data_IF_179257929444
#
_entry.id   IF_179257929444
#
_cell.length_a   1.000
_cell.length_b   1.000
_cell.length_c   1.000
_cell.angle_alpha   90.00
_cell.angle_beta   90.00
_cell.angle_gamma   90.00
#
_symmetry.space_group_name_H-M   'P 1'
#
loop_
_entity.id
_entity.type
_entity.pdbx_description
1 polymer ?
#
# COMPACT_ATOMS: atom_id res chain seq x y z
N UNK A 1 -26.48 1.64 12.02
CA UNK A 1 -25.39 0.92 11.86
C UNK A 1 -24.63 0.75 10.92
N UNK A 2 -25.14 0.79 10.14
CA UNK A 2 -24.48 0.42 8.42
C UNK A 2 -23.54 1.31 7.72
N UNK A 3 -23.71 2.91 8.29
CA UNK A 3 -22.73 3.92 8.24
C UNK A 3 -21.60 4.05 9.14
N UNK A 4 -21.94 3.66 10.30
CA UNK A 4 -20.66 3.88 11.32
C UNK A 4 -19.72 2.60 10.99
N UNK A 5 -20.42 1.02 10.42
CA UNK A 5 -19.14 -0.03 10.05
C UNK A 5 -18.61 0.70 8.96
N UNK A 6 -18.93 1.49 7.99
CA UNK A 6 -18.25 1.95 6.85
C UNK A 6 -17.32 3.09 6.58
N UNK A 7 -17.50 3.73 8.31
CA UNK A 7 -16.22 5.03 8.65
C UNK A 7 -15.56 4.28 9.63
N UNK A 8 -15.48 3.43 10.59
CA UNK A 8 -14.66 2.75 11.06
C UNK A 8 -13.78 1.72 10.30
N UNK A 9 -13.89 1.10 9.26
CA UNK A 9 -13.34 0.47 8.33
C UNK A 9 -12.37 1.69 7.33
N UNK A 10 -11.93 2.73 7.23
CA UNK A 10 -11.47 3.56 6.74
C UNK A 10 -10.62 4.28 7.32
N UNK A 11 -10.60 4.18 8.51
CA UNK A 11 -9.36 4.30 9.68
C UNK A 11 -8.95 3.61 10.11
N UNK A 12 -8.77 2.19 9.94
CA UNK A 12 -8.19 1.14 10.37
C UNK A 12 -6.31 1.15 9.57
N UNK A 13 -6.41 1.58 8.66
CA UNK A 13 -5.25 1.47 8.02
C UNK A 13 -4.47 2.73 7.88
N UNK A 14 -4.91 3.89 8.60
CA UNK A 14 -3.82 5.28 9.07
C UNK A 14 -2.64 4.84 10.42
N UNK A 15 -2.76 4.07 11.02
CA UNK A 15 -2.24 3.64 12.15
C UNK A 15 -1.05 2.72 11.44
N UNK A 16 -1.36 1.58 11.11
CA UNK A 16 -0.35 0.73 10.32
C UNK A 16 0.62 1.82 9.25
N UNK A 17 0.05 2.51 8.41
CA UNK A 17 0.62 3.17 7.52
C UNK A 17 1.23 4.66 8.39
N UNK A 18 1.07 4.93 9.81
CA UNK A 18 1.76 6.17 10.30
C UNK A 18 2.86 4.98 10.75
N UNK A 19 2.63 4.08 11.29
CA UNK A 19 3.37 3.04 12.16
C UNK A 19 4.84 2.87 10.72
N UNK A 20 4.31 2.37 9.72
CA UNK A 20 5.31 2.17 8.53
C UNK A 20 6.10 3.24 8.11
N UNK A 21 5.50 4.82 7.85
CA UNK A 21 6.04 5.70 7.64
C UNK A 21 7.42 6.24 9.13
N UNK A 22 6.59 5.93 10.15
CA UNK A 22 7.46 6.15 11.06
C UNK A 22 8.82 5.10 10.74
N UNK A 23 8.79 4.09 11.15
CA UNK A 23 9.65 2.89 11.00
C UNK A 23 10.68 3.01 9.74
N UNK A 24 10.14 3.60 8.46
CA UNK A 24 11.10 3.74 7.57
C UNK A 24 11.84 5.34 7.78
N UNK A 25 11.27 6.38 8.07
CA UNK A 25 11.89 7.60 8.26
C UNK A 25 12.92 7.30 9.44
N UNK A 26 12.88 6.50 10.51
CA UNK A 26 13.97 6.10 11.49
C UNK A 26 14.91 5.30 10.75
N UNK A 27 14.44 4.27 10.16
CA UNK A 27 15.65 3.85 9.58
C UNK A 27 16.80 4.36 8.68
N UNK A 28 16.09 5.51 7.65
CA UNK A 28 16.49 6.83 6.76
C UNK A 28 17.74 7.12 7.59
N UNK A 29 17.03 7.83 8.81
CA UNK A 29 17.79 8.71 9.53
C UNK A 29 18.67 7.60 10.65
N UNK A 30 18.71 6.57 11.23
CA UNK A 30 19.65 6.08 11.23
C UNK A 30 20.83 5.76 10.52
N UNK A 31 20.31 5.18 9.24
CA UNK A 31 21.41 4.77 8.00
C UNK A 31 22.34 5.96 7.62
N UNK A 32 21.19 7.19 7.37
CA UNK A 32 22.30 8.41 7.13
C UNK A 32 23.45 8.96 8.43
N UNK A 33 22.77 8.85 9.52
CA UNK A 33 23.63 8.93 10.70
C UNK A 33 24.85 8.44 10.49
N UNK A 34 24.82 6.89 10.47
CA UNK A 34 25.95 5.85 10.38
C UNK A 34 26.60 6.14 9.72
N UNK A 35 26.34 6.28 8.37
CA UNK A 35 26.85 6.49 6.96
C UNK A 35 27.86 7.76 6.88
N UNK A 36 27.52 8.67 7.45
CA UNK A 36 27.98 10.20 7.85
C UNK A 36 27.46 10.49 6.21
N UNK A 37 26.32 10.38 5.91
CA UNK A 37 26.16 11.41 4.84
C UNK A 37 25.49 12.44 4.78
N UNK A 38 26.02 13.24 5.85
CA UNK A 38 25.92 14.71 6.81
C UNK A 38 26.83 15.65 5.90
N UNK A 39 26.26 16.08 4.51
CA UNK A 39 26.35 17.35 3.81
C UNK A 39 24.70 17.96 4.27
N UNK A 40 24.86 18.49 5.42
CA UNK A 40 23.35 19.10 5.97
C UNK A 40 23.99 21.21 5.41
N UNK A 41 23.57 21.07 4.35
CA UNK A 41 23.19 22.90 4.01
C UNK A 41 22.19 22.88 4.80
N UNK A 42 22.35 23.98 6.30
CA UNK A 42 21.03 24.33 6.70
C UNK A 42 20.03 24.73 5.97
N UNK A 43 19.37 24.79 5.23
CA UNK A 43 18.27 25.63 4.67
C UNK A 43 17.81 26.11 5.85
N UNK A 44 17.32 27.67 5.94
CA UNK A 44 16.52 28.12 6.80
C UNK A 44 15.25 27.85 6.46
N UNK A 45 14.98 27.99 7.86
CA UNK A 45 13.31 27.70 8.17
C UNK A 45 12.46 28.75 7.58
N UNK A 46 12.80 29.59 7.42
CA UNK A 46 11.88 30.39 6.17
C UNK A 46 12.29 29.84 5.17
N UNK A 47 13.08 29.17 4.40
CA UNK A 47 12.76 28.73 2.50
C UNK A 47 11.75 27.29 2.92
N UNK A 48 11.98 26.65 4.70
CA UNK A 48 10.65 25.58 4.35
C UNK A 48 9.26 26.47 4.46
N UNK A 49 8.76 27.12 5.23
CA UNK A 49 7.74 28.16 5.12
C UNK A 49 7.36 28.37 3.51
N UNK A 50 8.56 29.18 3.10
CA UNK A 50 8.42 29.41 1.56
C UNK A 50 7.97 28.44 0.35
N UNK A 51 8.83 27.28 0.45
CA UNK A 51 8.31 25.82 -0.55
C UNK A 51 7.31 25.80 -0.04
N UNK A 52 6.69 25.11 1.16
CA UNK A 52 5.50 24.73 1.72
C UNK A 52 4.14 26.17 0.91
N UNK A 53 4.35 27.20 1.23
CA UNK A 53 3.52 28.06 1.12
C UNK A 53 3.34 28.03 -0.89
N UNK A 54 4.40 27.80 -1.58
CA UNK A 54 4.69 27.27 -2.87
C UNK A 54 3.53 26.18 -3.30
N UNK A 55 3.81 25.17 -2.39
CA UNK A 55 3.67 23.75 -2.41
C UNK A 55 2.04 23.70 -2.35
N UNK A 56 1.20 24.93 -1.63
CA UNK A 56 -0.08 25.24 -1.30
C UNK A 56 -1.29 24.78 -2.37
N UNK A 57 -0.63 24.29 -3.67
CA UNK A 57 -2.50 23.90 -4.58
C UNK A 57 -1.79 22.11 -4.54
N UNK A 58 -0.74 21.99 -4.50
CA UNK A 58 -0.32 20.97 -4.68
C UNK A 58 -0.69 19.65 -3.17
N UNK A 59 -1.02 20.69 -2.57
CA UNK A 59 -1.03 19.88 -0.74
C UNK A 59 -2.28 19.97 -0.62
N UNK A 60 -3.15 20.72 -1.14
CA UNK A 60 -4.77 20.78 -1.18
C UNK A 60 -5.37 19.72 -1.79
N UNK A 61 -4.63 18.83 -3.08
CA UNK A 61 -5.32 17.93 -3.48
C UNK A 61 -5.22 17.08 -2.64
N UNK A 62 -4.53 15.77 -1.86
CA UNK A 62 -5.14 15.23 -0.65
C UNK A 62 -6.04 15.81 0.24
N UNK A 63 -5.81 16.96 0.96
CA UNK A 63 -6.99 17.61 1.72
C UNK A 63 -8.36 17.01 1.09
N UNK A 64 -8.36 17.69 -0.39
CA UNK A 64 -9.82 17.66 -1.03
C UNK A 64 -10.10 16.40 -1.34
N UNK A 65 -9.47 15.04 -1.52
CA UNK A 65 -9.64 13.28 -1.16
C UNK A 65 -10.12 13.03 0.03
N UNK A 66 -8.90 13.43 0.88
CA UNK A 66 -9.29 12.42 2.02
C UNK A 66 -10.76 13.68 2.90
N UNK A 67 -10.94 15.03 2.70
CA UNK A 67 -11.75 15.71 3.14
C UNK A 67 -13.24 14.92 2.64
N UNK A 68 -13.07 15.34 1.42
CA UNK A 68 -13.93 14.79 0.68
C UNK A 68 -15.02 13.22 1.32
N UNK A 69 -13.99 12.27 1.04
CA UNK A 69 -13.95 10.77 1.63
C UNK A 69 -15.01 10.71 2.90
N UNK A 70 -13.97 11.76 3.76
CA UNK A 70 -14.33 11.28 5.35
C UNK A 70 -15.51 12.48 5.70
N UNK A 71 -15.98 13.31 4.90
CA UNK A 71 -16.97 14.21 5.16
C UNK A 71 -17.96 13.59 4.28
N UNK A 72 -17.67 12.45 3.73
CA UNK A 72 -19.22 11.53 3.26
C UNK A 72 -19.76 12.55 2.05
N UNK A 73 -18.83 13.51 1.48
CA UNK A 73 -19.51 14.10 0.10
C UNK A 73 -18.91 13.45 -0.77
N UNK A 74 -17.78 12.46 -1.13
CA UNK A 74 -17.80 12.03 -2.40
C UNK A 74 -17.50 10.73 -1.51
N UNK A 75 -17.96 9.37 -2.55
CA UNK A 75 -17.21 8.25 -2.36
C UNK A 75 -15.71 8.36 -2.83
N UNK A 76 -15.08 6.79 -2.80
CA UNK A 76 -13.58 7.21 -3.17
C UNK A 76 -13.58 7.44 -4.91
N UNK A 77 -14.12 6.44 -5.17
CA UNK A 77 -14.53 6.71 -6.64
C UNK A 77 -14.52 8.40 -7.07
N UNK A 78 -15.64 9.26 -6.84
CA UNK A 78 -16.29 10.05 -7.13
C UNK A 78 -14.40 11.45 -6.70
N UNK A 79 -14.23 10.97 -5.82
CA UNK A 79 -13.00 11.94 -4.84
C UNK A 79 -12.09 11.85 -5.99
N UNK A 80 -11.58 10.52 -6.60
CA UNK A 80 -10.58 10.46 -7.45
C UNK A 80 -10.67 11.33 -8.75
N UNK A 81 -12.05 10.99 -9.54
CA UNK A 81 -12.62 11.95 -10.75
C UNK A 81 -12.53 13.53 -10.36
N UNK A 82 -12.47 14.08 -9.17
CA UNK A 82 -12.81 15.20 -8.51
C UNK A 82 -11.03 15.45 -8.49
N UNK A 83 -10.36 14.82 -7.63
CA UNK A 83 -8.91 15.03 -7.60
C UNK A 83 -8.20 15.35 -9.45
N UNK A 84 -8.50 14.42 -9.93
CA UNK A 84 -7.94 14.50 -11.34
C UNK A 84 -8.54 15.83 -12.37
N UNK A 85 -9.68 16.29 -11.98
CA UNK A 85 -10.07 17.66 -12.78
C UNK A 85 -9.23 18.68 -11.74
N UNK A 86 -8.91 18.74 -10.58
CA UNK A 86 -8.42 19.44 -9.73
C UNK A 86 -6.75 19.37 -10.31
N UNK A 87 -6.58 18.41 -10.70
CA UNK A 87 -5.09 18.07 -11.10
C UNK A 87 -4.57 18.82 -12.51
N UNK A 88 -5.64 18.79 -13.32
CA UNK A 88 -5.49 19.58 -14.63
C UNK A 88 -5.56 20.76 -14.55
N UNK A 89 -7.07 21.58 -13.73
CA UNK A 89 -6.98 22.78 -13.48
C UNK A 89 -5.88 23.94 -13.02
N UNK A 90 -5.16 22.79 -11.75
CA UNK A 90 -3.97 23.44 -11.47
C UNK A 90 -2.68 23.31 -12.33
N UNK A 91 -2.57 22.49 -12.72
CA UNK A 91 -1.37 22.35 -14.05
C UNK A 91 -1.87 22.93 -15.18
N UNK A 92 -2.65 23.41 -15.48
CA UNK A 92 -2.64 24.46 -16.64
C UNK A 92 -3.24 26.17 -16.27
N UNK A 93 -3.29 25.99 -15.30
CA UNK A 93 -3.91 27.86 -14.81
C UNK A 93 -2.81 27.99 -13.66
N UNK A 94 -2.10 27.38 -12.69
CA UNK A 94 -1.07 27.55 -11.71
C UNK A 94 0.19 26.97 -12.07
N UNK A 95 0.57 25.85 -12.49
CA UNK A 95 1.98 25.28 -12.47
C UNK A 95 2.58 25.75 -13.89
N UNK A 96 1.13 25.75 -14.78
CA UNK A 96 1.44 25.91 -16.09
C UNK A 96 2.54 25.16 -16.75
N UNK A 97 2.82 24.21 -16.40
CA UNK A 97 3.70 23.05 -16.82
C UNK A 97 3.08 21.68 -17.48
N UNK A 98 1.85 21.71 -17.25
CA UNK A 98 0.83 21.09 -18.18
C UNK A 98 0.50 20.92 -19.51
N UNK A 99 0.79 20.16 -20.92
CA UNK A 99 0.57 20.60 -21.62
C UNK A 99 -0.56 19.43 -22.30
N UNK A 100 -1.32 19.77 -23.47
CA UNK A 100 -2.69 18.89 -24.21
C UNK A 100 -1.71 17.60 -24.13
N UNK A 101 -0.63 17.58 -24.89
CA UNK A 101 0.50 16.44 -25.12
C UNK A 101 0.74 15.37 -23.68
N UNK A 102 1.14 15.96 -23.00
CA UNK A 102 1.50 15.38 -21.67
C UNK A 102 -0.04 14.82 -20.99
N UNK A 103 -0.77 15.80 -20.73
CA UNK A 103 -2.24 15.25 -20.48
C UNK A 103 -2.75 14.24 -21.27
N UNK A 104 -2.90 13.66 -22.60
CA UNK A 104 -2.40 12.65 -23.35
C UNK A 104 -2.42 11.51 -23.14
N UNK A 105 -0.83 11.92 -22.90
CA UNK A 105 -0.17 10.74 -22.63
C UNK A 105 -0.49 10.21 -21.60
N UNK A 106 -0.69 11.05 -20.18
CA UNK A 106 -0.85 10.55 -19.07
C UNK A 106 -2.22 9.88 -18.88
N UNK A 107 -3.38 10.48 -19.51
CA UNK A 107 -4.04 9.96 -19.38
C UNK A 107 -4.50 8.43 -20.77
N UNK A 108 -3.73 8.25 -21.92
CA UNK A 108 -3.44 6.79 -22.31
C UNK A 108 -2.76 5.75 -21.34
N UNK A 109 -1.83 6.37 -20.81
CA UNK A 109 -0.66 5.39 -19.55
C UNK A 109 -1.90 4.83 -18.85
N UNK A 110 -2.51 5.86 -17.86
CA UNK A 110 -3.69 5.81 -17.20
C UNK A 110 -4.57 4.43 -17.38
N UNK A 111 -5.23 4.54 -19.05
CA UNK A 111 -6.30 3.97 -19.53
C UNK A 111 -5.58 2.56 -20.11
N UNK A 112 -4.11 2.36 -20.23
CA UNK A 112 -3.65 1.21 -20.31
C UNK A 112 -3.66 0.55 -18.89
N UNK A 113 -2.89 1.27 -17.79
CA UNK A 113 -3.08 0.42 -16.56
C UNK A 113 -4.43 0.04 -16.13
N UNK A 114 -5.47 0.96 -15.97
CA UNK A 114 -6.86 0.62 -16.14
C UNK A 114 -7.65 -0.73 -16.39
N UNK A 115 -6.81 -0.70 -18.04
CA UNK A 115 -7.35 -1.88 -18.75
C UNK A 115 -6.92 -2.99 -18.42
N UNK A 116 -5.59 -3.25 -17.98
CA UNK A 116 -4.90 -4.13 -17.63
C UNK A 116 -5.53 -4.77 -15.97
N UNK A 117 -5.64 -3.50 -15.42
CA UNK A 117 -6.18 -4.29 -14.18
C UNK A 117 -7.70 -4.70 -14.22
N UNK A 118 -8.45 -4.25 -14.74
CA UNK A 118 -9.78 -4.53 -15.11
C UNK A 118 -9.52 -6.14 -15.33
N UNK A 119 -8.62 -6.23 -17.18
CA UNK A 119 -8.86 -8.15 -16.86
C UNK A 119 -8.21 -9.00 -16.28
N UNK A 120 -7.11 -8.41 -16.01
CA UNK A 120 -7.05 -9.36 -14.50
C UNK A 120 -8.01 -10.15 -13.31
N UNK A 121 -8.63 -8.54 -13.17
CA UNK A 121 -9.95 -8.42 -12.41
C UNK A 121 -10.96 -9.49 -12.49
N UNK A 122 -11.17 -9.22 -13.86
CA UNK A 122 -12.08 -10.38 -14.38
C UNK A 122 -11.88 -11.98 -14.32
N UNK A 123 -10.33 -12.18 -14.67
CA UNK A 123 -9.72 -13.42 -14.70
C UNK A 123 -9.65 -14.09 -13.21
N UNK A 124 -9.02 -13.07 -12.53
CA UNK A 124 -8.92 -13.31 -10.67
C UNK A 124 -10.66 -13.74 -10.03
N UNK A 125 -11.57 -13.02 -10.72
CA UNK A 125 -12.77 -13.62 -9.62
C UNK A 125 -13.50 -14.95 -10.56
N UNK A 126 -13.16 -15.12 -11.89
CA UNK A 126 -12.96 -16.51 -12.33
C UNK A 126 -12.56 -17.65 -11.57
N UNK A 127 -11.27 -17.40 -11.88
CA UNK A 127 -10.55 -18.57 -10.90
C UNK A 127 -10.86 -18.57 -9.03
N UNK A 128 -11.30 -17.44 -8.60
CA UNK A 128 -11.37 -17.61 -7.26
C UNK A 128 -12.75 -18.21 -7.28
N UNK A 129 -13.75 -18.00 -7.83
CA UNK A 129 -14.77 -19.08 -7.90
C UNK A 129 -14.83 -20.12 -8.38
N UNK A 130 -14.03 -20.56 -9.17
CA UNK A 130 -13.45 -22.15 -9.75
C UNK A 130 -12.89 -22.46 -8.15
N UNK A 131 -11.59 -22.17 -7.36
CA UNK A 131 -11.02 -22.51 -6.21
C UNK A 131 -12.39 -22.55 -5.22
N UNK A 132 -13.23 -21.75 -5.03
CA UNK A 132 -14.30 -22.00 -3.75
C UNK A 132 -15.29 -23.11 -4.40
N UNK A 133 -15.55 -23.37 -5.61
CA UNK A 133 -16.70 -24.68 -6.25
C UNK A 133 -15.49 -26.16 -6.06
N UNK A 134 -14.40 -26.06 -6.52
CA UNK A 134 -13.29 -27.02 -5.87
C UNK A 134 -12.73 -27.50 -4.56
N UNK A 135 -13.53 -26.53 -3.75
CA UNK A 135 -13.01 -26.69 -2.13
C UNK A 135 -11.63 -26.32 -2.12
N UNK A 136 -11.22 -26.23 -2.27
CA UNK A 136 -9.28 -25.79 -2.35
C UNK A 136 -9.26 -24.95 -0.91
N UNK A 137 -10.26 -23.65 -0.22
CA UNK A 137 -10.09 -23.10 0.78
C UNK A 137 -9.97 -24.07 1.91
N UNK A 138 -11.15 -24.81 1.81
CA UNK A 138 -11.22 -25.59 2.71
C UNK A 138 -10.19 -26.60 3.13
N UNK A 139 -9.59 -27.25 1.83
CA UNK A 139 -8.33 -28.23 2.04
C UNK A 139 -7.11 -27.24 2.30
N UNK A 140 -7.05 -25.89 2.28
CA UNK A 140 -6.20 -25.08 2.89
C UNK A 140 -6.49 -25.05 4.37
N UNK A 141 -7.39 -24.54 4.74
CA UNK A 141 -7.86 -24.93 6.14
C UNK A 141 -7.31 -26.41 6.81
N UNK A 142 -7.59 -27.38 6.39
CA UNK A 142 -7.60 -28.39 6.62
C UNK A 142 -5.78 -28.92 6.96
N UNK A 143 -5.44 -28.64 5.72
CA UNK A 143 -3.74 -28.68 5.67
C UNK A 143 -2.79 -27.70 6.97
N UNK A 144 -3.29 -26.60 7.29
CA UNK A 144 -2.87 -25.64 7.84
C UNK A 144 -3.07 -25.78 9.36
N UNK A 145 -4.25 -26.06 9.48
CA UNK A 145 -4.69 -26.83 11.57
C UNK A 145 -3.73 -28.20 11.63
N UNK A 146 -4.12 -28.70 10.50
CA UNK A 146 -3.11 -29.99 10.62
C UNK A 146 -1.33 -30.14 10.88
N UNK A 147 -1.20 -29.11 10.82
CA UNK A 147 0.37 -28.61 11.14
C UNK A 147 0.34 -28.08 12.05
N UNK A 148 -0.51 -27.02 12.63
CA UNK A 148 -0.60 -26.36 13.87
C UNK A 148 -1.83 -25.83 14.23
N UNK A 149 -2.66 -25.88 15.53
CA UNK A 149 -3.23 -25.46 16.06
C UNK A 149 -2.97 -24.13 16.73
N UNK A 150 -2.20 -23.81 16.57
CA UNK A 150 -1.99 -22.43 17.43
C UNK A 150 -1.58 -21.29 16.63
N UNK A 151 -2.61 -20.14 16.63
CA UNK A 151 -3.03 -19.02 15.72
C UNK A 151 -1.89 -18.48 15.42
N UNK A 152 -0.96 -18.21 16.52
CA UNK A 152 0.06 -17.26 15.48
C UNK A 152 1.12 -18.16 14.88
N UNK A 153 1.31 -18.81 14.83
CA UNK A 153 1.70 -19.94 13.66
C UNK A 153 0.97 -19.73 12.61
N UNK A 154 -0.20 -20.21 12.66
CA UNK A 154 -1.37 -20.25 11.20
C UNK A 154 -1.24 -18.44 10.21
N UNK A 155 -1.24 -17.54 11.45
CA UNK A 155 -0.99 -15.80 10.63
C UNK A 155 0.56 -15.87 10.36
N UNK A 156 1.66 -16.93 10.72
CA UNK A 156 2.76 -16.72 10.56
C UNK A 156 3.10 -17.08 8.87
N UNK A 157 2.25 -18.12 8.75
CA UNK A 157 2.41 -18.63 7.69
C UNK A 157 1.38 -18.21 6.46
N UNK A 158 0.51 -17.26 6.90
CA UNK A 158 -0.15 -16.96 6.11
C UNK A 158 0.25 -15.49 5.35
N UNK A 159 1.30 -14.96 6.26
CA UNK A 159 2.23 -13.70 5.90
C UNK A 159 3.33 -14.07 4.99
N UNK A 160 3.89 -15.52 5.36
CA UNK A 160 4.99 -15.93 4.30
C UNK A 160 4.59 -16.15 3.10
N UNK A 161 3.22 -16.60 2.87
CA UNK A 161 2.88 -17.02 1.30
C UNK A 161 2.60 -15.46 1.13
N UNK A 162 1.54 -14.88 1.42
CA UNK A 162 1.50 -13.41 0.77
C UNK A 162 2.67 -12.42 0.28
N UNK A 163 3.88 -12.61 1.19
CA UNK A 163 4.96 -12.38 0.93
C UNK A 163 5.76 -12.79 -0.21
N UNK A 164 5.76 -13.93 -0.15
CA UNK A 164 6.61 -15.16 -1.17
C UNK A 164 6.10 -14.66 -2.73
N UNK A 165 4.55 -14.70 -2.79
CA UNK A 165 3.94 -14.24 -3.69
C UNK A 165 3.84 -12.86 -4.35
N UNK A 166 3.79 -11.93 -3.30
CA UNK A 166 3.87 -10.23 -3.52
C UNK A 166 5.26 -10.02 -4.11
N UNK A 167 6.48 -11.04 -4.37
CA UNK A 167 7.59 -10.49 -4.80
C UNK A 167 7.23 -11.03 -6.45
N UNK A 168 6.31 -12.10 -7.05
CA UNK A 168 6.02 -12.09 -8.39
C UNK A 168 5.30 -11.61 -8.66
N UNK A 169 3.82 -11.06 -8.03
CA UNK A 169 2.47 -11.19 -8.61
C UNK A 169 2.47 -9.50 -8.20
N UNK A 170 1.65 -8.78 -9.20
CA UNK A 170 1.19 -7.42 -8.56
C UNK A 170 0.35 -7.47 -7.22
N UNK A 171 0.54 -6.59 -7.02
CA UNK A 171 -0.64 -6.14 -5.17
C UNK A 171 -2.10 -6.46 -5.73
N UNK A 172 -2.64 -5.79 -7.26
CA UNK A 172 -3.91 -6.48 -7.10
C UNK A 172 -4.58 -7.51 -7.58
N UNK A 173 -4.13 -8.14 -8.74
CA UNK A 173 -4.30 -9.34 -8.12
C UNK A 173 -4.35 -10.67 -7.34
N UNK A 174 -3.11 -10.03 -6.66
CA UNK A 174 -2.68 -11.46 -4.92
C UNK A 174 -3.97 -10.69 -4.31
N UNK A 175 -4.33 -9.26 -4.51
CA UNK A 175 -5.59 -9.38 -3.30
C UNK A 175 -6.58 -9.97 -3.30
N UNK A 176 -7.04 -9.54 -4.93
CA UNK A 176 -8.51 -10.33 -5.05
C UNK A 176 -8.38 -11.64 -5.45
N UNK A 177 -7.16 -12.47 -5.55
CA UNK A 177 -7.01 -14.08 -5.54
C UNK A 177 -7.32 -14.83 -3.99
N UNK A 178 -5.85 -13.78 -3.39
CA UNK A 178 -5.61 -14.39 -1.87
C UNK A 178 -6.99 -14.15 -0.97
N UNK A 179 -7.73 -13.25 -1.02
CA UNK A 179 -8.81 -12.88 0.13
C UNK A 179 -9.98 -13.74 0.59
N UNK A 180 -10.32 -14.40 -0.72
CA UNK A 180 -11.40 -15.18 -0.29
C UNK A 180 -10.48 -16.62 0.00
N UNK A 181 -9.49 -16.75 -0.24
CA UNK A 181 -8.47 -18.18 0.62
C UNK A 181 -8.51 -18.00 1.85
N UNK A 182 -7.55 -17.07 2.10
CA UNK A 182 -7.31 -16.78 3.68
C UNK A 182 -8.09 -16.24 4.08
N UNK A 183 -8.74 -15.23 4.21
CA UNK A 183 -10.03 -14.92 4.59
C UNK A 183 -10.13 -15.70 5.88
N UNK A 184 -11.18 -17.20 5.76
CA UNK A 184 -11.37 -18.28 6.38
C UNK A 184 -10.41 -18.76 7.11
N UNK A 185 -9.40 -19.14 6.67
CA UNK A 185 -8.35 -19.10 7.86
C UNK A 185 -7.61 -18.10 8.90
N UNK A 186 -7.66 -17.19 8.90
CA UNK A 186 -7.67 -16.17 9.56
C UNK A 186 -8.30 -15.59 10.53
N UNK A 187 -9.41 -15.81 10.48
CA UNK A 187 -10.51 -15.42 11.03
C UNK A 187 -11.12 -16.82 12.01
N UNK A 188 -10.75 -17.74 11.59
CA UNK A 188 -10.37 -19.25 12.20
C UNK A 188 -9.59 -19.21 13.37
N UNK A 189 -8.54 -18.08 13.14
CA UNK A 189 -7.30 -18.07 13.63
C UNK A 189 -7.33 -16.83 14.82
N UNK A 190 -8.83 -15.90 14.51
CA UNK A 190 -9.26 -14.92 15.31
C UNK A 190 -8.87 -13.46 15.02
N UNK A 191 -8.14 -13.45 14.05
CA UNK A 191 -7.86 -12.17 12.99
C UNK A 191 -8.83 -11.78 12.56
N UNK A 192 -9.49 -10.58 12.77
CA UNK A 192 -10.57 -9.89 12.53
C UNK A 192 -9.85 -9.33 10.77
N UNK A 193 -11.49 -9.88 10.18
CA UNK A 193 -11.17 -8.98 8.37
C UNK A 193 -10.68 -7.95 8.03
N UNK A 194 -10.87 -6.68 8.90
CA UNK A 194 -10.33 -5.68 8.93
C UNK A 194 -8.93 -5.28 8.68
N UNK A 195 -8.78 -6.21 10.25
CA UNK A 195 -7.19 -6.48 10.47
C UNK A 195 -6.39 -7.13 9.22
N UNK A 196 -6.96 -8.19 8.84
CA UNK A 196 -6.48 -8.99 7.83
C UNK A 196 -6.10 -8.40 6.69
N UNK A 197 -7.11 -7.12 6.54
CA UNK A 197 -7.09 -6.21 4.67
C UNK A 197 -6.02 -5.35 4.68
N UNK A 198 -5.57 -5.07 6.51
CA UNK A 198 -4.49 -4.13 6.40
C UNK A 198 -3.26 -5.17 6.28
N UNK A 199 -2.93 -6.44 7.09
CA UNK A 199 -1.85 -7.27 7.03
C UNK A 199 -1.64 -7.58 5.23
N UNK A 200 -2.84 -7.57 4.34
CA UNK A 200 -2.95 -7.57 3.14
C UNK A 200 -1.92 -6.95 2.56
N UNK A 201 -2.47 -5.84 2.76
CA UNK A 201 -2.10 -4.48 1.82
C UNK A 201 -0.12 -4.35 2.23
N UNK A 202 -0.35 -4.53 3.32
CA UNK A 202 0.88 -4.34 3.87
C UNK A 202 2.12 -5.83 3.56
N UNK A 203 1.48 -6.57 3.15
CA UNK A 203 2.25 -7.99 3.16
C UNK A 203 2.44 -7.66 1.33
N UNK A 204 1.80 -7.59 0.56
CA UNK A 204 1.74 -7.61 -0.98
C UNK A 204 2.61 -6.23 -1.41
N UNK A 205 2.84 -4.92 -0.85
CA UNK A 205 3.39 -3.59 -1.09
C UNK A 205 4.57 -4.27 -0.58
N UNK A 206 5.09 -4.63 0.34
CA UNK A 206 6.63 -5.75 0.78
C UNK A 206 6.78 -6.13 -0.12
N UNK A 207 6.07 -7.61 -0.53
CA UNK A 207 6.64 -8.37 -2.00
C UNK A 207 7.10 -7.25 -3.08
N UNK A 208 5.84 -6.42 -3.15
CA UNK A 208 6.06 -5.86 -4.92
C UNK A 208 7.51 -4.88 -4.96
N UNK A 209 7.76 -4.60 -3.30
CA UNK A 209 9.26 -4.12 -3.04
C UNK A 209 10.24 -4.61 -3.08
N UNK A 210 10.58 -6.22 -2.65
CA UNK A 210 11.56 -7.25 -2.73
C UNK A 210 11.70 -8.25 -3.68
N UNK A 211 12.93 -8.38 -3.85
CA UNK A 211 13.91 -9.17 -4.83
C UNK A 211 12.84 -10.53 -4.75
N UNK A 212 12.49 -11.39 -6.60
CA UNK A 212 13.01 -11.24 -7.53
C UNK A 212 12.97 -10.21 -8.43
N UNK A 213 11.36 -9.47 -8.44
CA UNK A 213 10.82 -8.48 -9.22
C UNK A 213 11.21 -7.15 -8.89
N UNK A 214 11.06 -6.41 -7.07
CA UNK A 214 11.57 -5.29 -6.68
C UNK A 214 10.71 -3.86 -7.74
N UNK A 215 9.74 -4.19 -8.42
CA UNK A 215 9.19 -3.50 -9.24
C UNK A 215 9.14 -1.88 -8.72
N UNK A 216 8.44 -1.54 -7.43
CA UNK A 216 8.77 -0.36 -6.92
C UNK A 216 10.09 0.44 -6.54
N UNK A 217 11.40 -0.48 -6.29
CA UNK A 217 12.65 -0.18 -5.66
C UNK A 217 13.36 -0.02 -7.31
N UNK A 218 12.70 -0.57 -8.15
CA UNK A 218 13.56 -0.44 -9.62
C UNK A 218 13.28 0.75 -9.95
N UNK A 219 11.62 1.30 -9.75
CA UNK A 219 11.18 2.69 -10.65
C UNK A 219 12.02 3.88 -9.23
N UNK A 220 12.19 3.63 -7.97
CA UNK A 220 12.55 4.45 -7.52
C UNK A 220 14.06 4.72 -7.56
N UNK A 221 14.87 3.72 -8.27
CA UNK A 221 16.27 3.76 -8.56
C UNK A 221 16.20 4.79 -9.91
N UNK A 222 15.67 4.03 -10.84
CA UNK A 222 15.16 4.65 -12.06
C UNK A 222 15.28 6.30 -12.05
N UNK A 223 13.77 6.59 -11.22
CA UNK A 223 13.93 7.98 -10.68
C UNK A 223 14.93 8.79 -9.97
N UNK A 224 15.72 8.05 -9.36
CA UNK A 224 16.81 8.58 -8.76
C UNK A 224 17.98 8.95 -9.41
N UNK A 225 17.68 7.80 -10.45
CA UNK A 225 18.99 8.02 -11.45
C UNK A 225 20.34 7.19 -11.08
N UNK A 226 20.12 5.97 -9.90
CA UNK A 226 20.91 5.36 -9.56
C UNK A 226 20.82 3.61 -9.98
N UNK A 227 21.83 3.25 -9.62
CA UNK A 227 21.88 1.57 -10.22
C UNK A 227 21.06 0.64 -9.47
N UNK A 228 20.45 -0.05 -9.98
CA UNK A 228 18.96 -1.05 -9.16
C UNK A 228 20.10 -1.96 -7.89
N UNK A 229 21.44 -2.45 -8.57
CA UNK A 229 22.21 -3.16 -7.75
C UNK A 229 23.02 -1.85 -6.62
N UNK A 230 22.47 -0.43 -6.33
CA UNK A 230 23.28 -0.20 -5.52
C UNK A 230 21.93 -0.13 -4.48
N UNK A 231 21.16 0.28 -4.61
CA UNK A 231 19.98 0.68 -3.84
C UNK A 231 19.59 -0.65 -3.31
N UNK A 232 19.88 -2.13 -3.85
CA UNK A 232 19.61 -3.00 -3.39
C UNK A 232 20.65 -3.47 -2.17
N UNK A 233 21.66 -2.63 -2.16
CA UNK A 233 22.45 -2.68 -1.06
C UNK A 233 22.02 -2.14 0.33
N UNK A 234 21.08 -1.61 0.03
CA UNK A 234 20.22 -0.72 1.16
C UNK A 234 19.09 -1.31 1.71
N UNK A 235 18.85 -2.11 0.86
CA UNK A 235 17.41 -2.73 0.79
C UNK A 235 17.31 -3.84 2.25
N UNK A 236 18.25 -4.55 2.60
CA UNK A 236 17.44 -5.34 4.22
C UNK A 236 17.24 -4.45 5.08
N UNK A 237 18.15 -3.56 5.28
CA UNK A 237 17.80 -2.54 6.29
C UNK A 237 16.40 -2.07 6.44
N UNK A 238 16.04 -1.62 5.11
CA UNK A 238 14.29 -0.80 5.04
C UNK A 238 13.75 -2.57 5.20
N UNK A 239 13.88 -3.48 4.35
CA UNK A 239 13.25 -4.49 4.32
C UNK A 239 12.72 -5.16 6.10
N UNK A 240 13.88 -5.10 6.87
CA UNK A 240 13.90 -5.67 7.75
C UNK A 240 12.29 -4.70 8.78
N UNK A 241 12.73 -3.20 8.82
CA UNK A 241 11.93 -2.49 9.24
C UNK A 241 10.55 -2.06 8.61
N UNK A 242 10.41 -2.67 7.56
CA UNK A 242 9.11 -2.96 7.18
C UNK A 242 8.65 -4.11 7.49
N UNK A 243 9.32 -5.44 8.24
CA UNK A 243 8.80 -6.60 8.39
C UNK A 243 8.18 -6.26 9.78
N UNK A 244 9.06 -5.85 10.47
CA UNK A 244 8.60 -5.12 12.09
C UNK A 244 7.10 -4.77 12.01
N UNK A 245 7.01 -3.73 11.09
CA UNK A 245 5.72 -3.01 10.68
C UNK A 245 4.70 -3.70 10.64
N UNK A 246 5.07 -4.78 9.57
CA UNK A 246 4.08 -6.09 9.38
C UNK A 246 3.54 -6.56 10.70
N UNK A 247 4.71 -7.27 11.25
CA UNK A 247 4.52 -8.40 12.02
C UNK A 247 3.74 -7.55 13.36
N UNK A 248 4.47 -6.03 13.87
CA UNK A 248 3.34 -4.95 14.80
C UNK A 248 1.44 -5.10 14.53
N UNK A 249 1.87 -4.88 12.76
CA UNK A 249 0.54 -4.80 12.71
C UNK A 249 -0.66 -6.20 12.64
N UNK A 250 -0.49 -7.35 12.58
CA UNK A 250 -0.42 -8.51 12.68
C UNK A 250 -1.06 -8.84 13.94
N UNK A 251 -0.09 -8.84 14.85
CA UNK A 251 -0.27 -9.74 16.19
C UNK A 251 -0.79 -8.38 17.44
N UNK A 252 -0.36 -7.29 16.96
CA UNK A 252 -1.24 -5.81 17.82
C UNK A 252 -2.63 -5.39 17.19
N UNK A 253 -3.46 -6.52 17.31
CA UNK A 253 -4.77 -5.26 16.81
C UNK A 253 -5.00 -4.41 17.20
N UNK A 254 -4.58 -3.77 18.40
CA UNK A 254 -5.02 -2.22 18.40
C UNK A 254 -4.67 -1.41 17.75
N UNK A 255 -3.48 -1.61 17.05
CA UNK A 255 -2.96 -1.07 15.80
C UNK A 255 -3.71 -0.81 14.57
N UNK A 256 -5.35 -1.86 14.33
CA UNK A 256 -5.86 -1.82 13.27
C UNK A 256 -7.33 -1.50 14.17
N UNK A 257 -7.87 -1.83 14.89
CA UNK A 257 -8.99 -1.64 16.15
C UNK A 257 -8.81 -0.83 16.60
N UNK A 258 -7.78 0.00 17.11
CA UNK A 258 -7.91 1.23 17.83
C UNK A 258 -8.46 2.41 18.00
N UNK A 259 -9.18 2.29 16.36
CA UNK A 259 -9.54 3.63 16.23
C UNK A 259 -11.17 2.81 16.32
N UNK A 260 -11.70 2.05 16.01
CA UNK A 260 -12.95 1.08 15.81
C UNK A 260 -13.64 1.51 17.25
#
# INVERSE_FOLDING_TARGET
>A
MYSLYKSSNRIAGILPGILTVLTLSFSAWYYAKKNNFYKIEHQPVSLFFKKFWAAKWAILCPVIIIGGIYTGIFTPTESAAVAVVYAILIGFFVYKNLTLKILYESLKEAMVLSGMVAFMLGTATAFAKFLSIAGVPAKLVELVTGLTDNPIIILLICNVILLVLGCVVDNIPIILIMSPLLLPIVTAAGMSPITFGCVMVLNTTIGILTPPYGANLYLAASMAGVRMEDALKYFPMFFITLLLALFATTYVPFLTLGFL
#
